data_IF_673825845201
#
_entry.id   IF_673825845201
#
_cell.length_a   1.000
_cell.length_b   1.000
_cell.length_c   1.000
_cell.angle_alpha   90.00
_cell.angle_beta   90.00
_cell.angle_gamma   90.00
#
_symmetry.space_group_name_H-M   'P 1'
#
loop_
_entity.id
_entity.type
_entity.pdbx_description
1 polymer ?
#
# COMPACT_ATOMS: atom_id res chain seq x y z
N UNK A 1 13.20 -13.72 50.09
CA UNK A 1 12.05 -12.88 50.00
C UNK A 1 12.84 -12.15 48.81
N UNK A 2 14.00 -10.80 49.05
CA UNK A 2 14.40 -10.44 48.57
C UNK A 2 14.19 -9.97 46.92
N UNK A 3 14.65 -11.45 46.32
CA UNK A 3 15.27 -11.42 44.98
C UNK A 3 13.65 -11.85 44.21
N UNK A 4 12.70 -12.23 44.50
CA UNK A 4 11.42 -12.30 43.89
C UNK A 4 10.90 -11.06 43.40
N UNK A 5 11.05 -10.00 44.70
CA UNK A 5 10.34 -8.60 44.34
C UNK A 5 11.22 -7.97 43.21
N UNK A 6 12.43 -8.41 43.32
CA UNK A 6 13.31 -8.16 42.13
C UNK A 6 13.13 -8.10 40.84
N UNK A 7 12.65 -9.85 41.02
CA UNK A 7 12.73 -10.35 39.57
C UNK A 7 11.37 -10.27 39.12
N UNK A 8 10.21 -9.93 39.94
CA UNK A 8 9.00 -9.27 39.42
C UNK A 8 9.32 -8.14 39.01
N UNK A 9 9.99 -7.50 39.07
CA UNK A 9 9.99 -6.21 38.85
C UNK A 9 10.73 -5.88 37.42
N UNK A 10 11.65 -6.57 36.93
CA UNK A 10 12.87 -7.08 35.96
C UNK A 10 11.88 -7.50 35.33
N UNK A 11 10.68 -8.37 35.41
CA UNK A 11 9.73 -8.95 34.56
C UNK A 11 8.45 -7.41 34.11
N UNK A 12 8.42 -6.78 35.31
CA UNK A 12 6.99 -5.74 34.46
C UNK A 12 7.56 -4.49 33.93
N UNK A 13 9.34 -4.29 33.64
CA UNK A 13 9.71 -3.60 32.95
C UNK A 13 9.96 -3.96 31.77
N UNK A 14 10.23 -5.74 31.34
CA UNK A 14 10.19 -5.71 30.01
C UNK A 14 8.93 -6.02 29.23
N UNK A 15 8.01 -6.41 30.55
CA UNK A 15 6.65 -6.01 30.08
C UNK A 15 6.07 -5.32 29.00
N UNK A 16 6.87 -4.06 29.86
CA UNK A 16 6.28 -2.66 29.58
C UNK A 16 6.49 -2.10 28.09
N UNK A 17 8.25 -2.59 27.80
CA UNK A 17 8.80 -1.88 26.83
C UNK A 17 8.47 -2.89 25.94
N UNK A 18 7.85 -3.91 25.96
CA UNK A 18 7.51 -4.80 24.97
C UNK A 18 5.91 -4.39 24.54
N UNK A 19 5.15 -3.71 25.90
CA UNK A 19 3.48 -3.02 25.00
C UNK A 19 4.58 -1.91 24.53
N UNK A 20 5.09 -0.93 24.58
CA UNK A 20 5.69 0.61 24.36
C UNK A 20 5.54 -0.23 22.54
N UNK A 21 6.35 -0.92 22.62
CA UNK A 21 7.00 -1.15 21.14
C UNK A 21 5.97 -1.48 20.13
N UNK A 22 4.51 -2.61 20.90
CA UNK A 22 3.39 -2.45 20.00
C UNK A 22 2.80 -1.44 20.15
N UNK A 23 2.63 -0.32 21.23
CA UNK A 23 2.18 0.42 21.09
C UNK A 23 2.47 1.46 19.89
N UNK A 24 3.51 1.63 19.90
CA UNK A 24 4.35 2.72 19.02
C UNK A 24 4.01 2.27 17.30
N UNK A 25 3.83 0.69 17.17
CA UNK A 25 3.95 0.15 15.94
C UNK A 25 2.40 0.38 15.75
N UNK A 26 1.60 0.36 16.50
CA UNK A 26 0.10 0.63 15.87
C UNK A 26 -0.47 1.83 15.66
N UNK A 27 0.09 3.08 16.55
CA UNK A 27 0.37 4.38 16.20
C UNK A 27 0.89 4.36 15.12
N UNK A 28 2.15 3.70 14.39
CA UNK A 28 2.42 4.22 12.75
C UNK A 28 1.46 3.52 12.32
N UNK A 29 0.91 2.38 12.27
CA UNK A 29 -0.05 1.96 11.25
C UNK A 29 -1.03 2.59 10.88
N UNK A 30 -1.64 3.41 12.04
CA UNK A 30 -2.94 4.45 12.12
C UNK A 30 -2.50 5.42 11.42
N UNK A 31 -1.34 5.98 11.58
CA UNK A 31 -0.98 6.87 10.81
C UNK A 31 -0.46 6.98 9.19
N UNK A 32 0.01 5.95 8.93
CA UNK A 32 0.13 5.39 7.38
C UNK A 32 -1.13 5.29 6.81
N UNK A 33 -2.54 4.97 7.36
CA UNK A 33 -3.27 5.16 7.05
C UNK A 33 -4.67 5.71 7.08
N UNK A 34 -4.47 7.14 7.89
CA UNK A 34 -4.71 8.40 7.93
C UNK A 34 -4.22 9.52 6.53
N UNK A 35 -2.82 9.31 6.65
CA UNK A 35 -2.59 9.59 5.84
C UNK A 35 -3.16 9.50 4.31
N UNK A 36 -3.04 8.08 4.24
CA UNK A 36 -3.96 7.50 2.73
C UNK A 36 -4.99 8.01 2.50
N UNK A 37 -6.17 8.09 3.53
CA UNK A 37 -7.02 8.45 3.66
C UNK A 37 -7.09 9.90 3.30
N UNK A 38 -6.36 11.33 3.63
CA UNK A 38 -6.62 12.56 3.25
C UNK A 38 -6.54 12.25 2.26
N UNK A 39 -5.29 11.83 1.79
CA UNK A 39 -5.01 11.98 0.22
C UNK A 39 -5.60 11.53 -0.89
N UNK A 40 -6.44 10.23 -0.37
CA UNK A 40 -7.43 10.05 -1.27
C UNK A 40 -8.70 10.64 -1.27
N UNK A 41 -9.01 11.81 0.18
CA UNK A 41 -10.03 12.37 0.17
C UNK A 41 -9.47 13.60 -0.71
N UNK A 42 -8.42 14.50 -0.66
CA UNK A 42 -7.90 15.45 -1.12
C UNK A 42 -8.12 15.77 -2.55
N UNK A 43 -7.53 13.98 -3.18
CA UNK A 43 -7.93 13.78 -4.88
C UNK A 43 -9.17 13.91 -4.75
N UNK A 44 -10.11 13.40 -4.52
CA UNK A 44 -11.46 13.36 -5.19
C UNK A 44 -12.03 15.01 -5.11
N UNK A 45 -11.60 15.75 -3.97
CA UNK A 45 -11.73 17.00 -3.93
C UNK A 45 -11.48 17.67 -5.41
N UNK A 46 -10.12 17.65 -5.87
CA UNK A 46 -9.55 18.37 -6.49
C UNK A 46 -10.15 17.72 -7.94
N UNK A 47 -10.43 16.72 -8.17
CA UNK A 47 -10.90 15.93 -9.28
C UNK A 47 -12.19 16.02 -9.99
N UNK A 48 -11.93 16.87 -10.97
CA UNK A 48 -13.30 17.35 -11.73
C UNK A 48 -13.73 16.43 -12.27
N UNK A 49 -14.90 15.61 -11.80
CA UNK A 49 -15.64 14.15 -12.24
C UNK A 49 -15.96 14.14 -13.98
N UNK A 50 -16.20 15.40 -14.17
CA UNK A 50 -16.25 15.70 -15.48
C UNK A 50 -15.64 15.95 -16.71
N UNK A 51 -14.20 15.68 -16.22
CA UNK A 51 -12.77 16.09 -16.82
C UNK A 51 -12.71 14.87 -17.74
N UNK A 52 -13.11 15.30 -18.94
CA UNK A 52 -12.86 13.83 -20.51
C UNK A 52 -10.94 13.07 -20.01
N UNK A 53 -10.29 14.01 -19.77
CA UNK A 53 -9.06 13.00 -19.41
C UNK A 53 -9.07 11.85 -18.45
N UNK A 54 -10.05 12.11 -17.16
CA UNK A 54 -10.05 11.15 -16.34
C UNK A 54 -10.80 10.35 -16.33
N UNK A 55 -11.86 10.14 -17.60
CA UNK A 55 -12.89 9.13 -18.06
C UNK A 55 -12.31 8.58 -19.03
N UNK A 56 -10.96 9.40 -19.94
CA UNK A 56 -10.50 8.84 -21.01
C UNK A 56 -9.49 7.42 -20.30
N UNK A 57 -9.04 7.92 -19.22
CA UNK A 57 -8.05 6.90 -18.52
C UNK A 57 -8.89 5.93 -17.61
N UNK A 58 -9.72 5.83 -17.09
CA UNK A 58 -10.73 5.11 -16.48
C UNK A 58 -11.24 4.19 -17.62
N UNK A 59 -11.73 4.94 -18.81
CA UNK A 59 -11.98 3.68 -19.94
C UNK A 59 -10.74 3.06 -20.44
N UNK A 60 -9.64 3.50 -20.87
CA UNK A 60 -8.41 2.48 -21.09
C UNK A 60 -8.22 1.78 -20.17
N UNK A 61 -7.82 2.04 -19.14
CA UNK A 61 -7.92 1.21 -17.75
C UNK A 61 -8.89 -0.56 -18.21
N UNK A 62 -10.10 0.10 -17.60
CA UNK A 62 -11.21 -1.19 -17.57
C UNK A 62 -11.35 -1.61 -19.26
N UNK A 63 -10.36 -1.19 -20.27
CA UNK A 63 -10.64 -1.85 -21.88
C UNK A 63 -9.00 -2.68 -21.45
N UNK A 64 -8.28 -2.34 -20.39
CA UNK A 64 -6.97 -3.40 -20.29
C UNK A 64 -7.24 -4.37 -19.39
N UNK A 65 -8.39 -4.42 -18.67
CA UNK A 65 -8.74 -4.99 -17.66
C UNK A 65 -7.99 -5.04 -16.61
N UNK A 66 -7.50 -3.68 -15.66
CA UNK A 66 -6.40 -3.26 -14.41
C UNK A 66 -7.66 -2.99 -13.51
N UNK A 67 -7.72 -4.26 -12.80
CA UNK A 67 -8.97 -4.47 -11.87
C UNK A 67 -7.39 -3.47 -10.43
N UNK A 68 -7.97 -2.27 -9.37
CA UNK A 68 -7.31 -2.00 -8.56
C UNK A 68 -7.24 -3.40 -7.65
N UNK A 69 -6.37 -3.26 -6.79
CA UNK A 69 -5.87 -4.53 -5.37
C UNK A 69 -7.09 -4.26 -4.79
N UNK A 70 -7.46 -5.49 -4.29
CA UNK A 70 -8.44 -5.80 -3.29
C UNK A 70 -8.26 -4.55 -1.78
N UNK A 71 -7.15 -4.20 -1.50
CA UNK A 71 -6.99 -3.71 -0.41
C UNK A 71 -5.90 -2.35 -1.29
N UNK A 72 -5.96 -1.23 -0.64
CA UNK A 72 -4.94 -0.07 -1.08
C UNK A 72 -3.63 -0.78 -0.81
N UNK A 73 -3.00 -0.05 -1.37
CA UNK A 73 -1.52 -0.04 -1.08
C UNK A 73 -1.00 0.89 -0.39
N UNK A 74 -0.70 1.36 1.03
CA UNK A 74 -0.11 2.15 1.60
C UNK A 74 1.06 1.61 1.69
N UNK A 75 2.37 3.00 1.28
CA UNK A 75 3.50 3.40 1.56
C UNK A 75 3.48 3.33 3.31
N UNK A 76 4.58 3.20 3.94
CA UNK A 76 4.73 3.15 5.17
C UNK A 76 5.46 4.44 5.49
N UNK A 77 4.95 5.63 6.05
CA UNK A 77 5.46 6.83 6.31
C UNK A 77 5.59 7.00 7.88
N UNK A 78 5.57 6.18 8.45
CA UNK A 78 5.50 7.03 10.01
C UNK A 78 7.00 6.73 10.72
N UNK A 79 7.38 7.28 11.17
CA UNK A 79 9.06 6.59 12.20
C UNK A 79 8.94 5.34 12.65
N UNK A 80 9.75 4.07 12.21
CA UNK A 80 9.41 3.25 13.14
C UNK A 80 11.08 2.78 13.34
N UNK A 81 10.90 1.59 13.97
CA UNK A 81 12.57 0.42 14.48
C UNK A 81 12.93 0.50 12.93
N UNK A 82 13.79 0.61 12.78
CA UNK A 82 14.50 -0.16 11.58
C UNK A 82 14.40 -1.39 10.91
N UNK A 83 14.29 -2.39 11.88
CA UNK A 83 13.93 -3.27 11.24
C UNK A 83 12.10 -3.66 10.76
N UNK A 84 11.32 -2.99 11.63
CA UNK A 84 10.18 -2.83 11.35
C UNK A 84 9.78 -2.27 10.40
N UNK A 85 10.58 -0.97 9.49
CA UNK A 85 10.51 -0.32 8.95
C UNK A 85 10.79 -0.59 7.65
N UNK A 86 11.92 -1.87 7.46
CA UNK A 86 12.18 -2.35 6.19
C UNK A 86 11.25 -3.26 6.00
N UNK A 87 10.80 -4.12 7.14
CA UNK A 87 9.80 -5.18 6.26
C UNK A 87 8.60 -4.90 6.02
N UNK A 88 8.28 -3.70 6.76
CA UNK A 88 7.02 -2.65 6.03
C UNK A 88 7.38 -2.40 4.49
N UNK A 89 8.34 -1.66 4.19
CA UNK A 89 8.92 -0.88 2.69
C UNK A 89 9.09 -2.37 1.82
N UNK A 90 9.39 -3.50 1.95
CA UNK A 90 9.64 -4.62 1.60
C UNK A 90 8.22 -5.05 0.67
N UNK A 91 7.25 -5.35 2.10
CA UNK A 91 6.16 -5.93 1.87
C UNK A 91 5.14 -4.79 0.64
N UNK A 92 5.55 -3.72 0.91
CA UNK A 92 4.91 -2.74 0.32
C UNK A 92 5.42 -2.74 -1.31
N UNK A 93 6.66 -2.95 -1.22
CA UNK A 93 7.37 -2.99 -2.99
C UNK A 93 7.17 -4.13 -3.55
N UNK A 94 7.02 -5.38 -2.82
CA UNK A 94 6.34 -7.04 -3.63
C UNK A 94 5.18 -6.62 -3.92
N UNK A 95 4.35 -5.75 -3.27
CA UNK A 95 2.26 -6.08 -4.04
C UNK A 95 2.36 -4.89 -4.65
N UNK A 96 3.36 -3.59 -4.74
CA UNK A 96 3.29 -2.88 -5.81
C UNK A 96 3.66 -3.35 -6.88
N UNK A 97 5.12 -4.07 -6.50
CA UNK A 97 5.24 -4.96 -8.71
C UNK A 97 3.74 -5.69 -8.70
N UNK A 98 3.53 -7.04 -7.84
CA UNK A 98 2.26 -7.79 -7.88
C UNK A 98 1.09 -7.03 -8.91
N UNK A 99 0.97 -5.42 -8.35
CA UNK A 99 -0.56 -4.87 -8.63
C UNK A 99 0.19 -4.03 -9.67
N UNK A 100 1.48 -3.45 -10.23
CA UNK A 100 2.01 -2.85 -10.83
C UNK A 100 1.81 -3.64 -12.84
N UNK A 101 0.85 -2.67 -13.49
CA UNK A 101 0.01 -3.60 -14.61
C UNK A 101 1.40 -3.98 -15.96
N UNK A 102 1.15 -5.24 -15.89
CA UNK A 102 2.12 -5.67 -16.58
C UNK A 102 2.52 -4.45 -18.04
N UNK A 103 3.50 -4.08 -17.99
CA UNK A 103 3.98 -3.36 -19.51
C UNK A 103 3.12 -3.62 -20.45
N UNK A 104 2.37 -2.82 -21.50
CA UNK A 104 1.44 -2.67 -22.41
C UNK A 104 2.33 -2.95 -23.46
N UNK A 105 3.26 -2.97 -23.82
CA UNK A 105 3.83 -3.48 -25.15
C UNK A 105 3.89 -5.30 -25.82
N UNK A 106 2.58 -5.63 -25.84
CA UNK A 106 2.58 -7.10 -26.46
C UNK A 106 2.14 -6.27 -27.72
N UNK A 107 3.57 -6.30 -28.95
CA UNK A 107 3.30 -6.44 -30.53
C UNK A 107 2.60 -7.18 -30.87
N UNK A 108 1.35 -6.31 -31.42
CA UNK A 108 0.49 -6.93 -32.58
C UNK A 108 1.60 -7.54 -33.24
N UNK A 109 1.03 -8.62 -33.94
CA UNK A 109 1.79 -9.72 -34.62
C UNK A 109 1.35 -9.21 -35.75
N UNK A 110 1.74 -9.24 -37.06
CA UNK A 110 0.89 -9.17 -38.39
C UNK A 110 -0.30 -9.77 -38.79
N UNK A 111 -0.22 -11.38 -38.05
CA UNK A 111 -2.13 -11.68 -38.11
C UNK A 111 -2.78 -10.95 -37.67
N UNK A 112 -2.39 -10.60 -36.64
CA UNK A 112 -3.53 -9.88 -35.90
C UNK A 112 -3.94 -8.85 -36.28
N UNK A 113 -3.25 -7.81 -36.95
CA UNK A 113 -3.37 -6.77 -37.82
C UNK A 113 -4.20 -7.37 -39.02
N UNK A 114 -3.99 -8.51 -40.03
CA UNK A 114 -4.48 -8.96 -41.17
C UNK A 114 -6.33 -9.24 -40.44
N UNK A 115 -6.05 -9.88 -39.30
CA UNK A 115 -7.13 -10.51 -38.61
C UNK A 115 -8.86 -8.92 -38.78
N UNK A 116 -7.75 -7.75 -38.35
CA UNK A 116 -8.93 -6.80 -38.06
C UNK A 116 -8.85 -6.02 -39.30
N UNK A 117 -8.54 -6.38 -40.54
CA UNK A 117 -8.67 -5.87 -42.20
C UNK A 117 -9.90 -6.52 -42.35
N UNK A 118 -10.01 -7.88 -42.14
CA UNK A 118 -11.01 -8.77 -42.69
C UNK A 118 -12.54 -8.29 -42.81
N UNK A 119 -13.12 -7.39 -41.56
CA UNK A 119 -14.23 -6.97 -41.18
C UNK A 119 -14.96 -5.81 -41.95
#
# INVERSE_FOLDING_TARGET
MLYADLAALVHDALARDDQQGRTDENIAMLLDRDNFELDSLYSQWITDPSDPKVKAEQAIRKRRGITPPPQPLIYPIALRRPELAEIHRTRYTEAAQRYSTPEAERELTLADVLRMRKR
#
